data_IF_914259067952
#
_entry.id   IF_914259067952
#
_cell.length_a   1.000
_cell.length_b   1.000
_cell.length_c   1.000
_cell.angle_alpha   90.00
_cell.angle_beta   90.00
_cell.angle_gamma   90.00
#
_symmetry.space_group_name_H-M   'P 1'
#
loop_
_entity.id
_entity.type
_entity.pdbx_description
1 polymer ?
#
# COMPACT_ATOMS: atom_id res chain seq x y z
N UNK A 1 -3.86 -31.28 43.53
CA UNK A 1 -4.40 -30.72 42.39
C UNK A 1 -3.62 -29.59 42.06
N UNK A 2 -3.02 -29.05 42.36
CA UNK A 2 -2.36 -27.43 41.84
C UNK A 2 -1.79 -27.65 41.02
N UNK A 3 -0.26 -28.42 40.89
CA UNK A 3 0.38 -28.92 40.37
C UNK A 3 -0.18 -29.28 38.62
N UNK A 4 -1.74 -30.11 38.50
CA UNK A 4 -1.71 -30.36 37.47
C UNK A 4 -2.59 -28.91 36.78
N UNK A 5 -3.54 -28.09 37.13
CA UNK A 5 -3.90 -26.83 36.91
C UNK A 5 -2.77 -26.07 36.49
N UNK A 6 -1.94 -25.70 37.33
CA UNK A 6 -0.49 -24.99 36.68
C UNK A 6 0.21 -25.50 35.07
N UNK A 7 0.22 -26.45 35.49
CA UNK A 7 0.48 -27.60 34.47
C UNK A 7 -0.59 -26.96 32.88
N UNK A 8 -1.65 -26.92 33.59
CA UNK A 8 -2.73 -26.61 31.69
C UNK A 8 -2.71 -24.92 31.33
N UNK A 9 -2.57 -24.29 32.89
CA UNK A 9 -2.26 -22.71 32.75
C UNK A 9 -1.33 -22.62 31.68
N UNK A 10 -0.28 -23.11 31.96
CA UNK A 10 0.98 -22.91 31.23
C UNK A 10 1.03 -23.42 29.53
N UNK A 11 0.47 -24.43 29.62
CA UNK A 11 -0.21 -25.33 28.62
C UNK A 11 -0.40 -24.23 27.59
N UNK A 12 -1.83 -23.52 27.82
CA UNK A 12 -2.87 -23.01 27.02
C UNK A 12 -2.27 -21.82 26.71
N UNK A 13 -1.61 -21.00 27.66
CA UNK A 13 -0.60 -19.81 27.29
C UNK A 13 0.19 -19.90 26.22
N UNK A 14 1.18 -21.16 26.54
CA UNK A 14 2.43 -21.45 25.46
C UNK A 14 1.72 -21.55 23.83
N UNK A 15 0.21 -22.92 24.15
CA UNK A 15 -0.06 -22.87 22.87
C UNK A 15 -0.95 -21.45 22.20
N UNK A 16 -1.52 -20.77 22.74
CA UNK A 16 -1.98 -19.30 22.81
C UNK A 16 -0.85 -18.63 22.02
N UNK A 17 0.07 -18.38 22.69
CA UNK A 17 1.80 -18.08 22.04
C UNK A 17 1.72 -18.15 20.49
N UNK A 18 1.73 -19.68 20.79
CA UNK A 18 2.45 -20.42 19.19
C UNK A 18 1.28 -20.14 17.97
N UNK A 19 0.01 -20.37 18.47
CA UNK A 19 -0.81 -19.86 17.75
C UNK A 19 -1.01 -18.56 16.98
N UNK A 20 -0.66 -17.47 18.05
CA UNK A 20 -0.66 -15.51 17.40
C UNK A 20 0.87 -15.70 17.14
N UNK A 21 1.69 -15.97 17.44
CA UNK A 21 2.90 -16.05 16.56
C UNK A 21 3.09 -16.77 15.19
N UNK A 22 2.59 -17.86 15.07
CA UNK A 22 2.09 -18.99 13.76
C UNK A 22 1.36 -17.95 13.03
N UNK A 23 0.39 -17.25 13.52
CA UNK A 23 -0.62 -16.57 12.59
C UNK A 23 -0.03 -15.21 11.82
N UNK A 24 0.90 -15.10 12.79
CA UNK A 24 1.99 -13.08 11.99
C UNK A 24 2.40 -13.65 11.53
N UNK A 25 3.21 -15.20 11.32
CA UNK A 25 4.77 -15.50 10.30
C UNK A 25 4.18 -15.94 9.14
N UNK A 26 2.85 -16.62 9.29
CA UNK A 26 1.77 -17.14 8.16
C UNK A 26 1.54 -15.64 7.34
N UNK A 27 0.66 -14.56 8.22
CA UNK A 27 0.16 -13.79 7.78
C UNK A 27 2.04 -12.97 6.53
N UNK A 28 2.44 -12.90 7.60
CA UNK A 28 4.11 -12.24 6.86
C UNK A 28 4.60 -12.81 5.43
N UNK A 29 4.44 -14.27 4.83
CA UNK A 29 4.84 -14.81 3.82
C UNK A 29 3.49 -15.02 3.20
N UNK A 30 2.31 -14.68 3.39
CA UNK A 30 1.01 -14.62 2.53
C UNK A 30 1.30 -13.55 1.41
N UNK A 31 0.75 -13.75 0.10
CA UNK A 31 0.94 -12.46 -1.05
C UNK A 31 0.38 -11.31 -0.33
N UNK A 32 0.65 -10.08 -1.58
CA UNK A 32 0.47 -8.74 -1.10
C UNK A 32 1.63 -8.07 -0.69
N UNK A 33 2.48 -8.90 0.11
CA UNK A 33 3.84 -7.42 0.11
C UNK A 33 4.41 -6.51 -1.15
N UNK A 34 4.19 -5.41 -0.81
CA UNK A 34 4.67 -4.17 -1.93
C UNK A 34 6.40 -4.64 -1.79
N UNK A 35 6.83 -5.04 -3.06
CA UNK A 35 8.33 -3.99 -3.02
C UNK A 35 8.58 -2.49 -3.01
N UNK A 36 9.52 -1.70 -1.44
CA UNK A 36 9.45 -1.12 -0.92
C UNK A 36 10.77 -0.89 -0.70
N UNK A 37 11.81 -1.11 -1.26
CA UNK A 37 13.30 -1.50 -1.66
C UNK A 37 13.23 -0.36 -2.47
N UNK A 38 14.45 0.73 -2.29
CA UNK A 38 14.23 1.58 -2.96
C UNK A 38 13.79 2.69 -3.64
N UNK A 39 12.49 2.52 -2.76
CA UNK A 39 11.36 3.39 -3.00
C UNK A 39 11.58 4.88 -2.23
N UNK A 40 11.00 5.61 -2.44
CA UNK A 40 11.04 7.20 -1.97
C UNK A 40 9.65 7.99 -2.17
N UNK A 41 8.83 7.83 -1.10
CA UNK A 41 7.50 9.41 -1.12
C UNK A 41 7.81 10.78 -1.47
N UNK A 42 7.85 11.34 -2.63
CA UNK A 42 7.34 12.78 -2.28
C UNK A 42 6.27 13.20 -2.09
N UNK A 43 6.58 14.22 -0.69
CA UNK A 43 5.28 14.84 -0.61
C UNK A 43 5.24 16.49 -0.80
N UNK A 44 4.22 17.00 -0.95
CA UNK A 44 4.11 17.96 -0.90
C UNK A 44 3.50 18.98 0.12
N UNK A 45 3.96 19.39 1.14
CA UNK A 45 3.51 20.28 2.20
C UNK A 45 3.49 21.15 2.30
N UNK A 46 1.66 22.28 2.64
CA UNK A 46 1.95 23.55 2.32
C UNK A 46 2.95 24.36 3.31
N UNK A 47 3.24 25.14 2.89
CA UNK A 47 4.23 26.39 4.02
C UNK A 47 3.07 27.07 4.74
N UNK A 48 2.03 27.78 4.48
CA UNK A 48 1.01 28.05 5.73
C UNK A 48 -0.24 27.76 5.25
N UNK A 49 -0.99 27.38 6.02
CA UNK A 49 -2.49 27.17 5.89
C UNK A 49 -3.30 28.06 5.19
N UNK A 50 -2.89 29.07 4.87
CA UNK A 50 -3.76 30.48 4.77
C UNK A 50 -3.86 30.40 2.72
N UNK A 51 -2.80 29.96 2.05
CA UNK A 51 -2.29 30.33 1.11
C UNK A 51 -2.86 28.98 0.81
N UNK A 52 -4.52 28.90 -0.16
CA UNK A 52 -4.58 27.49 -0.97
C UNK A 52 -4.16 27.58 -1.89
N UNK A 53 -3.46 27.40 -2.66
CA UNK A 53 -3.44 26.87 -3.99
C UNK A 53 -4.64 26.07 -4.14
N UNK A 54 -5.27 25.39 -6.13
CA UNK A 54 -6.22 25.01 -6.33
C UNK A 54 -4.89 23.32 -6.46
N UNK A 55 -5.82 22.42 -5.83
CA UNK A 55 -4.62 21.08 -5.87
C UNK A 55 -4.37 20.77 -7.14
N UNK A 56 -4.91 20.86 -8.22
CA UNK A 56 -4.87 21.14 -9.68
C UNK A 56 -3.88 21.59 -10.42
N UNK A 57 -3.66 22.65 -9.96
CA UNK A 57 -2.86 23.45 -10.44
C UNK A 57 -1.62 23.18 -9.69
N UNK A 58 -1.77 22.93 -8.63
CA UNK A 58 0.39 22.14 -7.99
C UNK A 58 0.29 20.77 -8.54
N UNK A 59 -0.88 19.86 -8.83
CA UNK A 59 -0.39 18.68 -9.34
C UNK A 59 0.09 19.03 -10.91
N UNK A 60 -0.35 19.73 -11.70
CA UNK A 60 -0.20 20.19 -13.05
C UNK A 60 1.60 20.85 -12.96
N UNK A 61 2.00 21.39 -12.35
CA UNK A 61 3.65 21.95 -11.53
C UNK A 61 4.22 20.61 -11.55
N UNK A 62 3.56 19.82 -10.38
CA UNK A 62 4.64 18.50 -9.78
C UNK A 62 4.87 17.53 -11.07
N UNK A 63 3.27 17.36 -11.66
CA UNK A 63 3.78 16.52 -13.14
C UNK A 63 4.59 17.01 -14.45
N UNK A 64 4.71 18.25 -13.96
CA UNK A 64 6.11 18.27 -15.33
C UNK A 64 7.15 18.11 -14.53
N UNK A 65 7.82 18.77 -13.31
CA UNK A 65 8.76 18.25 -12.28
C UNK A 65 8.76 16.62 -12.74
N UNK A 66 7.92 15.95 -12.42
CA UNK A 66 7.87 14.66 -12.38
C UNK A 66 8.66 14.05 -13.69
N UNK A 67 7.87 14.12 -14.96
CA UNK A 67 8.13 14.11 -16.24
C UNK A 67 9.81 14.69 -16.63
N UNK A 68 10.29 15.20 -15.46
CA UNK A 68 12.02 15.91 -15.87
C UNK A 68 12.08 14.95 -15.81
N UNK A 69 11.87 14.90 -14.15
CA UNK A 69 13.04 13.87 -13.05
C UNK A 69 13.03 12.61 -13.89
N UNK A 70 11.55 12.00 -14.36
CA UNK A 70 11.70 10.40 -15.00
C UNK A 70 12.64 9.90 -16.16
N UNK A 71 12.60 10.92 -16.67
CA UNK A 71 14.28 11.37 -17.46
C UNK A 71 15.51 10.33 -16.99
N UNK A 72 15.41 10.97 -15.84
CA UNK A 72 16.99 10.47 -15.17
C UNK A 72 17.35 8.68 -15.31
N UNK A 73 18.67 8.74 -15.55
CA UNK A 73 19.36 7.50 -15.24
C UNK A 73 19.20 7.10 -14.47
N UNK A 74 18.86 7.34 -12.78
CA UNK A 74 18.82 7.29 -11.70
C UNK A 74 17.86 6.17 -11.36
N UNK A 75 16.48 7.07 -12.07
CA UNK A 75 15.18 6.77 -11.78
C UNK A 75 14.63 5.62 -12.90
N UNK A 76 14.46 5.02 -11.88
CA UNK A 76 13.58 3.21 -12.85
C UNK A 76 11.84 3.45 -13.05
N UNK A 77 11.47 3.85 -11.83
CA UNK A 77 9.68 4.28 -12.43
C UNK A 77 9.59 5.59 -11.60
N UNK A 78 8.68 6.31 -11.75
CA UNK A 78 7.93 7.56 -10.92
C UNK A 78 6.48 7.76 -11.25
N UNK A 79 5.63 7.57 -10.31
CA UNK A 79 4.18 7.66 -10.73
C UNK A 79 3.62 8.33 -9.44
N UNK A 80 2.47 8.28 -9.85
CA UNK A 80 1.49 8.92 -8.61
C UNK A 80 0.16 7.93 -8.22
N UNK A 81 -0.30 8.28 -6.75
CA UNK A 81 -1.40 7.30 -6.79
C UNK A 81 -2.09 8.11 -5.34
N UNK A 82 -3.42 7.72 -5.16
CA UNK A 82 -3.77 7.44 -3.91
C UNK A 82 -3.99 6.85 -3.29
N UNK A 83 -3.94 6.54 -1.76
CA UNK A 83 -3.95 5.38 -1.14
C UNK A 83 -3.28 4.12 -1.22
N UNK A 84 -2.75 4.13 -2.32
CA UNK A 84 -1.86 2.96 -2.73
C UNK A 84 -0.73 2.88 -1.97
N UNK A 85 -0.11 3.96 -1.39
CA UNK A 85 1.00 3.84 -0.44
C UNK A 85 0.95 2.87 0.41
N UNK A 86 1.59 2.43 1.19
CA UNK A 86 1.85 1.18 2.13
C UNK A 86 2.51 1.79 3.39
N UNK A 87 2.17 1.54 4.62
CA UNK A 87 2.50 1.76 5.75
C UNK A 87 2.54 3.46 6.18
N UNK A 88 1.71 4.15 5.34
CA UNK A 88 1.36 5.80 5.69
C UNK A 88 0.04 5.71 7.09
N UNK A 89 -0.39 6.65 6.86
CA UNK A 89 -1.17 6.89 8.07
C UNK A 89 -2.18 5.49 7.97
N UNK A 90 -2.75 5.12 9.07
CA UNK A 90 -4.06 4.64 9.37
C UNK A 90 -5.44 4.48 8.62
N UNK A 91 -5.66 5.75 8.69
CA UNK A 91 -7.10 6.19 8.10
C UNK A 91 -6.77 6.69 6.66
N UNK A 92 -5.85 6.64 6.07
CA UNK A 92 -5.85 6.66 4.75
C UNK A 92 -5.73 5.57 3.57
N UNK A 93 -4.77 4.43 4.65
CA UNK A 93 -5.01 3.34 4.00
C UNK A 93 -6.35 2.38 3.91
N UNK A 94 -7.55 2.69 4.81
CA UNK A 94 -8.50 1.99 4.94
C UNK A 94 -9.63 2.75 4.45
N UNK A 95 -9.28 3.71 3.33
CA UNK A 95 -10.55 4.39 2.74
C UNK A 95 -10.92 3.12 1.68
N UNK A 96 -12.35 2.87 2.18
CA UNK A 96 -13.30 1.65 1.79
C UNK A 96 -14.67 2.70 1.12
N UNK A 97 -15.23 2.22 -0.16
CA UNK A 97 -16.13 2.76 -1.12
C UNK A 97 -17.00 1.27 -1.60
N UNK A 98 -18.26 1.84 -1.78
CA UNK A 98 -19.03 0.77 -2.33
C UNK A 98 -19.20 0.84 -3.53
N UNK A 99 -18.72 -0.40 -4.55
CA UNK A 99 -19.05 -0.62 -6.09
C UNK A 99 -20.16 -1.66 -6.13
N UNK A 100 -20.73 -1.32 -7.29
CA UNK A 100 -21.88 -2.35 -7.85
C UNK A 100 -21.74 -3.42 -8.70
N UNK A 101 -22.16 -4.70 -8.52
CA UNK A 101 -22.20 -5.19 -9.58
C UNK A 101 -23.36 -6.06 -9.39
N UNK A 102 -23.88 -5.85 -10.84
CA UNK A 102 -25.40 -5.97 -11.40
C UNK A 102 -26.29 -5.26 -10.38
N UNK A 103 -26.96 -6.28 -9.61
CA UNK A 103 -27.75 -5.56 -8.12
C UNK A 103 -27.20 -5.66 -6.86
N UNK A 104 -25.61 -6.27 -6.78
CA UNK A 104 -25.03 -6.38 -5.52
C UNK A 104 -24.32 -4.98 -5.26
N UNK A 105 -24.46 -4.55 -4.06
CA UNK A 105 -23.58 -3.67 -3.64
C UNK A 105 -22.46 -4.54 -2.75
N UNK A 106 -20.82 -3.76 -2.71
CA UNK A 106 -20.30 -4.28 -2.08
C UNK A 106 -19.48 -2.74 -1.40
N UNK A 107 -18.64 -3.51 -0.38
CA UNK A 107 -17.63 -2.49 0.29
C UNK A 107 -16.51 -2.91 -0.32
N UNK A 108 -15.40 -2.05 -0.98
CA UNK A 108 -14.18 -2.32 -1.56
C UNK A 108 -12.76 -1.41 -0.78
N UNK A 109 -11.84 -1.51 -1.01
CA UNK A 109 -10.69 -0.98 -0.18
C UNK A 109 -10.45 -0.28 -1.41
N UNK A 110 -10.35 1.15 -1.87
CA UNK A 110 -10.67 1.48 -3.12
C UNK A 110 -9.17 2.32 -3.39
N UNK A 111 -8.33 2.36 -4.24
CA UNK A 111 -7.01 3.59 -4.61
C UNK A 111 -7.07 3.18 -6.30
N UNK A 112 -6.47 4.42 -6.20
CA UNK A 112 -5.95 5.25 -6.96
C UNK A 112 -4.43 5.21 -8.05
N UNK A 113 -4.44 5.13 -8.74
CA UNK A 113 -2.98 4.82 -9.41
C UNK A 113 -2.89 5.43 -11.27
N UNK A 114 -1.47 5.46 -11.31
CA UNK A 114 -0.93 5.46 -12.47
C UNK A 114 -0.07 4.51 -13.47
N UNK A 115 -0.43 4.42 -14.47
CA UNK A 115 0.54 2.85 -15.44
C UNK A 115 1.84 3.03 -14.68
N UNK A 116 2.63 4.26 -14.05
CA UNK A 116 3.71 3.57 -13.65
C UNK A 116 4.09 2.86 -12.30
N UNK A 117 2.80 3.16 -11.45
CA UNK A 117 2.86 2.41 -10.05
C UNK A 117 2.94 1.12 -9.78
N UNK A 118 2.40 -0.01 -11.01
CA UNK A 118 3.35 -1.43 -11.10
C UNK A 118 4.71 -1.07 -10.68
N UNK A 119 5.10 -0.43 -12.31
CA UNK A 119 6.92 -0.56 -11.92
C UNK A 119 7.81 -0.23 -10.73
N UNK A 120 7.18 0.95 -9.78
CA UNK A 120 7.41 1.36 -8.35
C UNK A 120 6.98 0.49 -7.36
N UNK A 121 5.88 -0.35 -7.08
CA UNK A 121 5.72 -1.30 -6.57
C UNK A 121 6.13 -2.70 -6.91
N UNK A 122 6.63 -3.37 -8.08
CA UNK A 122 6.23 -4.74 -8.41
C UNK A 122 5.40 -5.08 -7.92
N UNK A 123 4.21 -4.84 -8.25
CA UNK A 123 3.26 -6.00 -7.27
C UNK A 123 2.79 -6.80 -8.70
N UNK A 124 2.77 -8.06 -8.27
CA UNK A 124 2.80 -9.56 -8.74
C UNK A 124 1.25 -9.71 -9.24
N UNK A 125 0.98 -9.71 -10.69
CA UNK A 125 0.30 -9.82 -11.65
C UNK A 125 0.02 -11.42 -11.66
N UNK A 126 -1.39 -12.00 -10.98
CA UNK A 126 -1.32 -12.96 -11.14
C UNK A 126 -2.24 -13.24 -12.90
N UNK A 127 -2.96 -12.25 -13.69
CA UNK A 127 -3.76 -12.49 -14.71
C UNK A 127 -3.78 -11.10 -15.45
N UNK A 128 -3.72 -11.13 -16.66
CA UNK A 128 -4.30 -9.74 -17.15
C UNK A 128 -2.57 -8.81 -17.35
N UNK A 129 -3.15 -7.75 -17.34
CA UNK A 129 -2.44 -6.30 -17.53
C UNK A 129 -2.77 -5.10 -16.39
N UNK A 130 -1.28 -4.22 -16.41
CA UNK A 130 -1.68 -3.47 -15.33
C UNK A 130 -2.51 -2.22 -15.97
N UNK A 131 -2.76 -0.96 -14.86
CA UNK A 131 -4.12 -0.01 -16.00
C UNK A 131 -3.26 0.93 -17.05
N UNK A 132 -3.87 1.32 -17.66
CA UNK A 132 -3.80 2.41 -18.62
C UNK A 132 -4.55 3.81 -17.93
N UNK A 133 -3.65 4.76 -18.46
CA UNK A 133 -4.57 6.07 -18.40
C UNK A 133 -5.65 6.35 -19.43
N UNK A 134 -5.81 5.60 -20.33
CA UNK A 134 -6.77 5.37 -21.29
C UNK A 134 -8.32 4.79 -21.11
N UNK A 135 -9.25 5.23 -21.65
CA UNK A 135 -9.99 4.21 -21.98
C UNK A 135 -10.32 3.24 -22.92
N UNK A 136 -10.83 1.64 -22.21
CA UNK A 136 -10.87 0.95 -23.91
C UNK A 136 -11.90 1.47 -24.64
N UNK A 137 -11.31 0.42 -25.45
CA UNK A 137 -12.15 0.38 -27.11
C UNK A 137 -13.72 0.60 -27.04
N UNK A 138 -14.13 -0.15 -25.46
CA UNK A 138 -15.62 -0.19 -25.17
C UNK A 138 -16.22 1.35 -24.54
N UNK A 139 -15.46 1.88 -24.18
CA UNK A 139 -15.17 3.43 -23.36
C UNK A 139 -15.47 3.19 -21.88
N UNK A 140 -15.14 1.99 -21.52
CA UNK A 140 -15.23 1.80 -20.18
C UNK A 140 -13.53 2.04 -19.41
N UNK A 141 -13.13 2.31 -18.02
CA UNK A 141 -12.47 2.49 -17.14
C UNK A 141 -11.28 1.29 -17.10
N UNK A 142 -10.08 1.09 -17.36
CA UNK A 142 -9.45 -0.16 -16.85
C UNK A 142 -9.46 -0.30 -15.11
N UNK A 143 -9.48 -1.14 -14.63
CA UNK A 143 -9.74 -1.59 -13.00
C UNK A 143 -8.61 -2.63 -13.28
N UNK A 144 -7.91 -2.46 -11.76
CA UNK A 144 -7.24 -4.16 -11.59
C UNK A 144 -7.30 -4.20 -10.55
N UNK A 145 -8.20 -5.59 -10.01
CA UNK A 145 -8.63 -6.14 -8.26
C UNK A 145 -7.52 -6.86 -7.91
N UNK A 146 -7.57 -7.40 -6.63
CA UNK A 146 -7.03 -8.72 -5.91
C UNK A 146 -7.42 -9.59 -6.31
N UNK A 147 -6.55 -10.68 -5.37
CA UNK A 147 -7.66 -12.11 -5.80
C UNK A 147 -8.35 -12.43 -4.85
N UNK A 148 -8.26 -11.65 -3.78
CA UNK A 148 -9.30 -11.92 -2.49
C UNK A 148 -10.60 -10.91 -2.61
N UNK A 149 -10.82 -10.09 -3.80
CA UNK A 149 -11.96 -9.35 -4.16
C UNK A 149 -12.44 -10.10 -5.43
N UNK A 150 -12.05 -11.07 -6.35
CA UNK A 150 -12.61 -11.47 -7.40
C UNK A 150 -12.91 -12.46 -6.27
N UNK A 151 -12.54 -13.33 -5.79
CA UNK A 151 -12.71 -14.63 -4.63
C UNK A 151 -14.17 -14.34 -4.25
N UNK A 152 -14.23 -13.33 -3.16
CA UNK A 152 -15.04 -12.79 -2.33
C UNK A 152 -16.50 -12.23 -3.79
N UNK A 153 -16.32 -12.03 -4.32
CA UNK A 153 -17.49 -11.89 -5.91
C UNK A 153 -18.51 -13.20 -6.42
N UNK A 154 -17.48 -14.65 -5.75
CA UNK A 154 -17.35 -15.30 -6.24
C UNK A 154 -17.07 -15.87 -7.61
N UNK A 155 -16.23 -15.39 -8.33
CA UNK A 155 -15.79 -15.10 -9.93
C UNK A 155 -14.67 -16.24 -10.08
N UNK A 156 -14.85 -16.75 -10.70
CA UNK A 156 -14.09 -18.22 -11.37
C UNK A 156 -13.02 -17.36 -12.34
N UNK A 157 -13.81 -16.12 -12.97
CA UNK A 157 -12.68 -15.50 -13.66
C UNK A 157 -12.81 -14.20 -14.18
N UNK A 158 -12.18 -13.63 -13.95
CA UNK A 158 -12.10 -11.93 -13.38
C UNK A 158 -11.69 -10.73 -14.46
N UNK A 159 -11.02 -11.47 -15.08
CA UNK A 159 -11.01 -10.36 -16.47
C UNK A 159 -12.11 -10.28 -17.57
N UNK A 160 -12.03 -8.93 -17.61
CA UNK A 160 -13.27 -8.97 -18.43
C UNK A 160 -14.38 -8.59 -17.90
N UNK A 161 -15.00 -9.08 -16.56
CA UNK A 161 -15.89 -8.59 -16.24
C UNK A 161 -16.16 -6.98 -15.64
N UNK A 162 -17.13 -6.49 -15.27
CA UNK A 162 -17.49 -5.15 -15.36
C UNK A 162 -17.89 -4.77 -13.87
N UNK A 163 -17.57 -3.54 -13.55
CA UNK A 163 -17.83 -3.34 -12.07
C UNK A 163 -18.30 -1.64 -12.25
N UNK A 164 -19.34 -1.33 -11.46
CA UNK A 164 -20.18 -0.27 -11.71
C UNK A 164 -19.51 1.07 -10.30
N UNK A 165 -19.09 2.06 -10.30
CA UNK A 165 -18.80 2.94 -9.24
C UNK A 165 -19.23 4.15 -10.06
N UNK A 166 -19.58 4.72 -9.02
CA UNK A 166 -20.21 6.36 -9.46
C UNK A 166 -20.61 6.58 -10.65
N UNK A 167 -21.65 5.74 -11.42
CA UNK A 167 -21.85 6.03 -12.21
C UNK A 167 -20.51 5.78 -13.79
N UNK A 168 -19.69 5.50 -13.17
CA UNK A 168 -18.93 4.93 -14.24
C UNK A 168 -18.71 3.24 -14.42
N UNK A 169 -18.37 2.86 -15.69
CA UNK A 169 -18.63 1.71 -15.48
C UNK A 169 -16.76 1.43 -15.94
N UNK A 170 -16.39 0.34 -15.10
CA UNK A 170 -15.13 -0.37 -15.11
C UNK A 170 -14.88 -1.72 -15.62
N UNK A 171 -13.79 -2.31 -16.81
CA UNK A 171 -13.82 -3.19 -17.13
C UNK A 171 -12.54 -4.08 -16.32
N UNK A 172 -12.31 -5.21 -15.84
CA UNK A 172 -11.08 -5.69 -15.14
C UNK A 172 -10.30 -6.05 -16.26
N UNK A 173 -9.53 -5.39 -15.68
CA UNK A 173 -8.20 -5.87 -17.13
C UNK A 173 -6.87 -6.55 -16.49
N UNK A 174 -6.83 -6.69 -15.45
CA UNK A 174 -5.85 -7.55 -14.33
C UNK A 174 -6.12 -7.76 -12.82
N UNK A 175 -5.48 -9.25 -12.58
CA UNK A 175 -5.52 -9.33 -11.28
C UNK A 175 -4.12 -9.40 -10.29
N UNK A 176 -4.12 -8.87 -9.93
CA UNK A 176 -3.37 -9.15 -8.40
C UNK A 176 -3.02 -10.00 -7.45
N UNK A 177 -1.69 -10.21 -6.85
CA UNK A 177 -2.42 -11.76 -5.90
C UNK A 177 -2.37 -11.07 -4.59
N UNK A 178 -3.07 -9.31 -4.23
CA UNK A 178 -2.91 -8.94 -3.15
C UNK A 178 -2.69 -7.40 -3.20
N UNK A 179 -2.83 -6.82 -1.69
CA UNK A 179 -2.20 -5.42 -1.79
C UNK A 179 -2.18 -5.49 0.06
N UNK A 180 -1.17 -5.61 0.78
CA UNK A 180 -0.71 -5.37 1.98
C UNK A 180 -0.60 -4.01 2.19
N UNK A 181 -1.76 -3.51 3.28
CA UNK A 181 -1.26 -2.01 4.16
C UNK A 181 -0.13 -2.17 5.03
N UNK A 182 0.00 -3.15 5.98
CA UNK A 182 0.76 -3.68 6.50
C UNK A 182 1.32 -5.38 6.25
N UNK A 183 2.41 -5.23 6.61
CA UNK A 183 3.23 -6.52 6.27
C UNK A 183 2.54 -7.61 7.15
N UNK A 184 2.36 -7.70 8.69
CA UNK A 184 1.68 -8.69 9.15
C UNK A 184 0.02 -8.99 9.49
N UNK A 185 -0.57 -8.47 8.23
CA UNK A 185 -2.02 -8.14 8.20
C UNK A 185 -2.41 -9.09 6.79
N UNK A 186 -3.73 -9.33 6.57
CA UNK A 186 -4.06 -10.32 5.21
C UNK A 186 -3.96 -8.93 4.17
N UNK A 187 -3.78 -9.32 2.96
CA UNK A 187 -4.66 -8.27 1.95
C UNK A 187 -5.94 -8.39 2.02
N UNK A 188 -6.68 -6.98 1.84
CA UNK A 188 -7.85 -7.40 1.73
C UNK A 188 -8.70 -6.83 0.09
N UNK A 189 -9.78 -7.19 0.14
CA UNK A 189 -10.36 -6.83 -1.23
C UNK A 189 -10.50 -5.43 -1.79
N UNK A 190 -9.56 -5.09 -2.63
CA UNK A 190 -9.32 -4.00 -3.19
C UNK A 190 -9.60 -3.72 -5.13
N UNK A 191 -10.03 -2.48 -5.46
CA UNK A 191 -10.10 -1.94 -6.66
C UNK A 191 -9.52 -1.04 -6.66
N UNK A 192 -7.97 -1.39 -7.86
CA UNK A 192 -7.48 -0.08 -7.85
C UNK A 192 -7.71 0.32 -9.86
N UNK A 193 -7.74 1.61 -9.99
CA UNK A 193 -8.62 2.98 -10.43
C UNK A 193 -7.38 3.67 -11.31
N UNK A 194 -7.68 4.30 -12.41
CA UNK A 194 -6.62 5.02 -12.88
C UNK A 194 -7.12 6.50 -12.07
N UNK A 195 -6.00 7.24 -11.42
CA UNK A 195 -6.05 8.63 -11.39
C UNK A 195 -7.43 9.75 -11.47
N UNK A 196 -7.43 10.04 -13.48
CA UNK A 196 -8.06 10.25 -13.66
C UNK A 196 -9.56 10.53 -13.13
N UNK A 197 -9.84 9.42 -12.37
CA UNK A 197 -11.62 9.14 -11.95
C UNK A 197 -11.72 10.34 -10.56
N UNK A 198 -10.72 11.08 -10.20
CA UNK A 198 -10.83 12.05 -9.13
C UNK A 198 -9.58 13.00 -9.63
N UNK A 199 -9.87 13.75 -10.47
CA UNK A 199 -8.23 14.64 -10.74
C UNK A 199 -8.65 16.06 -9.64
N UNK A 200 -9.81 16.41 -8.50
CA UNK A 200 -9.19 17.50 -8.05
C UNK A 200 -8.45 17.07 -6.55
N UNK A 201 -8.23 16.06 -6.03
CA UNK A 201 -7.96 15.29 -5.05
C UNK A 201 -6.47 15.64 -4.92
N UNK A 202 -6.01 15.20 -3.90
CA UNK A 202 -3.98 15.47 -3.51
C UNK A 202 -3.51 14.03 -3.93
N UNK A 203 -2.59 13.97 -5.14
CA UNK A 203 -1.92 12.66 -5.15
C UNK A 203 -0.62 12.35 -4.35
N UNK A 204 0.28 11.29 -3.99
CA UNK A 204 1.07 10.65 -3.41
C UNK A 204 2.30 10.52 -5.21
N UNK A 205 3.09 11.20 -4.59
CA UNK A 205 4.10 10.70 -6.06
C UNK A 205 5.06 9.53 -5.33
N UNK A 206 5.45 8.78 -5.95
CA UNK A 206 6.47 7.63 -5.73
C UNK A 206 7.47 7.59 -6.62
N UNK A 207 8.87 6.93 -6.38
CA UNK A 207 9.72 6.57 -7.23
C UNK A 207 10.38 5.80 -7.03
N UNK A 208 11.11 5.17 -7.60
CA UNK A 208 11.74 3.74 -7.51
C UNK A 208 12.89 3.77 -8.21
N UNK A 209 14.44 4.09 -7.60
CA UNK A 209 15.79 4.71 -7.83
C UNK A 209 16.11 3.17 -8.02
N UNK A 210 17.37 2.99 -9.04
CA UNK A 210 18.45 2.26 -8.74
C UNK A 210 18.67 2.23 -7.32
N UNK A 211 19.39 1.40 -7.17
CA UNK A 211 19.90 1.18 -6.14
C UNK A 211 21.96 1.72 -5.67
N UNK A 212 21.47 2.78 -4.33
CA UNK A 212 22.43 3.47 -3.77
C UNK A 212 22.33 5.02 -4.77
N UNK A 213 21.53 5.25 -5.38
CA UNK A 213 20.96 6.50 -6.05
C UNK A 213 19.82 7.37 -5.39
N UNK A 214 19.11 7.11 -3.93
CA UNK A 214 18.35 7.74 -3.33
C UNK A 214 18.80 9.22 -3.27
N UNK A 215 20.29 9.64 -2.56
CA UNK A 215 20.59 10.91 -2.56
C UNK A 215 20.78 11.60 -3.83
N UNK A 216 21.24 10.84 -4.99
CA UNK A 216 21.56 11.37 -6.36
C UNK A 216 19.93 11.93 -6.58
N UNK A 217 19.05 11.41 -6.23
CA UNK A 217 17.49 11.70 -6.55
C UNK A 217 17.01 12.18 -6.27
N UNK A 218 17.45 12.95 -4.93
CA UNK A 218 16.95 13.47 -4.12
C UNK A 218 17.54 15.23 -4.58
N UNK A 219 18.86 15.39 -4.68
CA UNK A 219 19.60 16.41 -5.27
C UNK A 219 18.55 16.70 -6.61
N UNK A 220 18.53 15.85 -7.43
CA UNK A 220 17.96 15.92 -8.60
C UNK A 220 16.63 16.70 -8.35
N UNK A 221 15.74 16.02 -7.31
CA UNK A 221 13.84 16.35 -7.76
C UNK A 221 14.08 17.22 -7.06
N UNK A 222 15.30 18.16 -5.41
CA UNK A 222 14.98 19.61 -4.99
C UNK A 222 15.25 20.12 -6.47
N UNK A 223 16.42 20.18 -6.71
CA UNK A 223 16.82 20.98 -8.17
C UNK A 223 15.89 21.23 -8.93
N UNK A 224 15.01 20.71 -9.24
CA UNK A 224 13.99 20.36 -10.31
C UNK A 224 12.42 21.41 -9.93
N UNK A 225 12.17 21.12 -8.80
CA UNK A 225 11.14 21.15 -7.77
C UNK A 225 11.64 22.67 -7.47
N UNK A 226 12.79 22.98 -6.96
CA UNK A 226 12.97 24.84 -6.71
C UNK A 226 12.82 25.62 -7.90
N UNK A 227 13.24 24.68 -8.81
CA UNK A 227 13.10 25.91 -10.70
C UNK A 227 11.73 25.77 -10.87
N UNK A 228 10.61 25.03 -10.70
CA UNK A 228 9.38 25.14 -11.16
C UNK A 228 8.41 25.21 -10.24
N UNK A 229 8.27 25.55 -8.85
CA UNK A 229 7.55 25.27 -7.59
C UNK A 229 8.08 26.43 -6.74
N UNK A 230 9.42 26.61 -6.62
CA UNK A 230 10.14 27.55 -5.23
C UNK A 230 9.65 28.61 -5.33
N UNK A 231 8.71 28.98 -5.75
CA UNK A 231 7.81 30.83 -5.33
C UNK A 231 6.16 29.92 -5.07
N UNK A 232 5.59 28.90 -5.26
CA UNK A 232 4.79 28.19 -4.57
C UNK A 232 4.66 28.03 -2.60
N UNK A 233 3.88 28.49 -2.49
CA UNK A 233 3.34 27.55 -0.84
C UNK A 233 3.45 26.65 -0.33
N UNK A 234 4.29 25.87 -0.83
CA UNK A 234 4.59 24.62 -0.77
C UNK A 234 6.05 24.12 -0.61
N UNK A 235 6.36 23.31 0.10
CA UNK A 235 7.81 22.31 0.51
C UNK A 235 7.90 21.06 -0.17
N UNK A 236 8.74 20.52 -0.75
CA UNK A 236 8.99 19.27 -1.38
C UNK A 236 9.55 18.59 0.39
N UNK A 237 8.82 17.36 0.73
CA UNK A 237 9.59 16.50 1.62
C UNK A 237 9.61 15.05 1.05
N UNK A 238 10.81 14.14 1.67
CA UNK A 238 10.83 13.02 1.53
C UNK A 238 10.25 11.57 2.23
N UNK A 239 9.41 11.03 2.00
CA UNK A 239 9.37 9.34 3.08
C UNK A 239 10.09 8.32 2.80
N UNK A 240 10.68 8.02 3.79
CA UNK A 240 11.28 6.20 3.78
C UNK A 240 10.31 5.43 4.30
N UNK A 241 9.48 4.93 2.99
CA UNK A 241 9.04 4.00 3.19
C UNK A 241 8.97 2.39 3.73
N UNK A 242 10.42 2.28 3.88
CA UNK A 242 11.20 1.01 4.12
C UNK A 242 11.32 1.17 5.67
N UNK A 243 11.36 2.36 6.31
CA UNK A 243 11.82 2.34 7.80
C UNK A 243 10.56 2.48 8.16
N UNK A 244 9.32 2.97 7.64
CA UNK A 244 7.78 2.78 7.99
C UNK A 244 8.03 1.40 8.11
N UNK A 245 7.91 0.68 7.00
CA UNK A 245 7.63 -0.72 6.94
C UNK A 245 8.27 -1.50 8.17
N UNK A 246 9.84 -1.11 8.48
CA UNK A 246 10.61 -1.36 9.58
C UNK A 246 9.94 -1.44 10.94
N UNK A 247 9.85 0.12 11.22
CA UNK A 247 8.81 0.05 12.75
C UNK A 247 7.64 -0.16 12.82
N UNK A 248 6.69 -1.12 11.69
CA UNK A 248 5.25 -1.19 11.80
C UNK A 248 5.84 -2.91 12.36
N UNK A 249 6.90 -3.44 11.55
CA UNK A 249 7.43 -4.48 12.28
C UNK A 249 8.04 -4.58 13.59
N UNK A 250 9.03 -3.97 13.68
CA UNK A 250 9.27 -3.84 15.07
C UNK A 250 8.43 -3.96 16.48
N UNK A 251 7.24 -2.96 16.13
CA UNK A 251 6.86 -2.47 17.56
C UNK A 251 5.71 -4.62 17.74
N UNK A 252 5.75 -5.06 16.17
CA UNK A 252 4.82 -6.26 16.52
C UNK A 252 5.93 -7.04 17.38
N UNK A 253 6.96 -7.32 16.68
CA UNK A 253 7.90 -8.03 17.49
C UNK A 253 8.71 -7.53 18.74
N UNK A 254 8.71 -6.83 19.67
CA UNK A 254 8.58 -6.09 20.92
C UNK A 254 7.51 -6.80 21.66
N UNK A 255 6.49 -6.86 20.54
CA UNK A 255 4.93 -6.85 21.78
C UNK A 255 5.12 -8.76 21.95
N UNK A 256 5.32 -9.31 20.75
CA UNK A 256 5.62 -10.51 20.69
C UNK A 256 6.63 -11.07 21.70
N UNK A 257 8.04 -10.54 21.87
CA UNK A 257 8.99 -11.06 22.84
C UNK A 257 8.63 -10.89 23.98
N UNK A 258 7.83 -9.49 24.48
CA UNK A 258 7.29 -9.11 25.66
C UNK A 258 6.32 -10.05 26.30
N UNK A 259 5.69 -10.93 25.36
CA UNK A 259 4.50 -12.50 25.59
C UNK A 259 6.06 -13.17 25.80
N UNK A 260 6.62 -13.35 24.83
CA UNK A 260 6.82 -14.69 24.87
C UNK A 260 8.34 -15.36 26.01
N UNK A 261 8.54 -14.39 25.80
CA UNK A 261 10.09 -14.43 27.13
C UNK A 261 9.31 -14.91 28.53
N UNK A 262 8.58 -14.46 29.04
CA UNK A 262 8.19 -14.19 30.28
C UNK A 262 7.44 -15.96 30.35
N UNK A 263 6.72 -16.47 29.31
CA UNK A 263 6.01 -17.52 29.09
C UNK A 263 6.78 -18.49 29.01
N UNK A 264 8.45 -18.50 28.24
CA UNK A 264 9.05 -19.13 28.48
C UNK A 264 9.81 -19.55 29.87
N UNK A 265 9.93 -18.42 30.15
CA UNK A 265 10.22 -18.59 31.81
C UNK A 265 9.54 -19.38 33.43
N UNK A 266 8.77 -18.65 32.41
CA UNK A 266 6.97 -20.00 33.27
C UNK A 266 7.30 -21.00 33.57
N UNK A 267 7.39 -21.49 31.76
CA UNK A 267 7.09 -23.54 31.56
C UNK A 267 8.37 -23.95 32.01
N UNK A 268 9.57 -23.02 31.74
CA UNK A 268 10.89 -23.69 32.24
C UNK A 268 10.69 -23.68 34.05
N UNK A 269 10.38 -22.70 34.63
CA UNK A 269 9.87 -22.45 36.29
C UNK A 269 9.07 -24.00 36.71
N UNK A 270 7.97 -24.19 35.67
CA UNK A 270 6.67 -24.78 35.81
C UNK A 270 7.91 -26.40 35.82
N UNK A 271 8.57 -27.12 35.10
CA UNK A 271 9.30 -28.25 34.71
C UNK A 271 9.97 -28.38 35.20
N UNK A 272 11.10 -27.65 36.00
CA UNK A 272 12.41 -27.98 37.20
C UNK A 272 11.66 -27.73 38.46
N UNK A 273 10.63 -27.16 38.75
CA UNK A 273 10.27 -27.62 40.22
C UNK A 273 9.34 -28.38 40.51
N UNK A 274 9.38 -29.51 39.58
CA UNK A 274 8.90 -31.03 40.00
C UNK A 274 10.07 -31.73 39.54
#
# INVERSE_FOLDING_TARGET
GGMLAEQMLVFFVLLFCFVVVGEKIAQYFSPGILNTKNTVKCMLLPVSPSEYLSPSELQQKMDRVVEKVRKSPTVIAFGKSKWLVPYTRPEEMYLSDSIQIGTRKMHVFLKFADKYMNQVFQLQMEEGEWLTDELLEDGSCPAVITSQLMQELGWSRGIGKRIYYKGTVFTVVGIVTGIKQEPLKASRPTMIVPNRIQPDQWFEYMVRVKEGETDNFRNLMNKEFNLMMGKEPVRLSFGNIEKWKLNDMRDVFITLLGIGIPTIFLFLFAFIGT
#
